data_IF_943304399576
#
_entry.id   IF_943304399576
#
_cell.length_a   1.000
_cell.length_b   1.000
_cell.length_c   1.000
_cell.angle_alpha   90.00
_cell.angle_beta   90.00
_cell.angle_gamma   90.00
#
_symmetry.space_group_name_H-M   'P 1'
#
loop_
_entity.id
_entity.type
_entity.pdbx_description
1 polymer ?
#
# COMPACT_ATOMS: atom_id res chain seq x y z
N UNK A 1 -18.65 -14.51 -8.87
CA UNK A 1 -19.30 -13.04 -8.81
C UNK A 1 -18.10 -12.20 -7.77
N UNK A 2 -17.50 -11.76 -7.91
CA UNK A 2 -15.94 -10.94 -7.05
C UNK A 2 -16.40 -9.57 -6.75
N UNK A 3 -16.99 -9.60 -5.90
CA UNK A 3 -16.98 -7.87 -5.36
C UNK A 3 -15.86 -7.60 -5.29
N UNK A 4 -15.84 -6.45 -5.72
CA UNK A 4 -14.25 -5.49 -5.64
C UNK A 4 -14.43 -5.26 -4.06
N UNK A 5 -13.61 -5.40 -3.72
CA UNK A 5 -13.49 -5.04 -2.23
C UNK A 5 -13.34 -3.27 -1.82
N UNK A 6 -13.93 -3.19 -0.64
CA UNK A 6 -13.82 -1.73 -0.20
C UNK A 6 -12.35 -1.40 0.13
N UNK A 7 -11.71 -0.25 -0.14
CA UNK A 7 -10.64 0.31 0.12
C UNK A 7 -10.77 0.97 1.60
N UNK A 8 -10.16 1.37 2.48
CA UNK A 8 -10.50 2.58 3.73
C UNK A 8 -10.26 4.16 2.92
N UNK A 9 -9.45 4.47 1.83
CA UNK A 9 -8.97 5.38 1.00
C UNK A 9 -9.80 5.37 -0.02
N UNK A 10 -11.11 6.38 -0.73
CA UNK A 10 -11.57 6.40 -1.90
C UNK A 10 -10.88 6.83 -2.99
N UNK A 11 -11.34 6.50 -4.20
CA UNK A 11 -10.95 6.95 -5.42
C UNK A 11 -10.87 8.43 -5.53
N UNK A 12 -10.22 9.24 -6.01
CA UNK A 12 -10.30 10.92 -6.34
C UNK A 12 -11.13 11.30 -6.71
N UNK A 13 -12.12 10.64 -7.21
CA UNK A 13 -13.51 11.30 -8.01
C UNK A 13 -13.14 11.57 -9.48
N UNK A 14 -13.60 12.56 -10.27
CA UNK A 14 -13.79 12.96 -11.18
C UNK A 14 -12.45 14.33 -11.22
N UNK A 15 -12.04 14.30 -10.74
CA UNK A 15 -10.83 15.38 -10.41
C UNK A 15 -9.80 15.13 -11.45
N UNK A 16 -9.03 16.61 -11.76
CA UNK A 16 -8.15 15.95 -12.96
C UNK A 16 -6.88 15.76 -12.34
N UNK A 17 -5.83 14.67 -12.86
CA UNK A 17 -4.80 14.31 -12.26
C UNK A 17 -3.61 14.71 -13.05
N UNK A 18 -3.87 15.37 -14.25
CA UNK A 18 -3.34 15.53 -15.25
C UNK A 18 -1.54 16.55 -14.84
N UNK A 19 -1.61 16.86 -13.77
CA UNK A 19 -0.55 17.90 -13.31
C UNK A 19 0.03 17.30 -12.23
N UNK A 20 -0.16 15.55 -11.96
CA UNK A 20 0.59 15.27 -10.58
C UNK A 20 1.76 14.15 -11.76
N UNK A 21 2.79 14.02 -11.50
CA UNK A 21 3.81 13.22 -11.74
C UNK A 21 3.54 11.52 -11.94
N UNK A 22 3.53 11.22 -13.43
CA UNK A 22 3.36 9.45 -13.45
C UNK A 22 4.63 9.18 -13.71
N UNK A 23 4.56 7.78 -13.07
CA UNK A 23 5.65 6.98 -13.44
C UNK A 23 5.08 5.55 -13.39
N UNK A 24 5.47 5.16 -14.30
CA UNK A 24 5.34 3.47 -14.80
C UNK A 24 6.37 2.89 -13.87
N UNK A 25 5.95 1.72 -13.17
CA UNK A 25 7.18 0.46 -12.85
C UNK A 25 6.98 -0.82 -13.20
N UNK A 26 8.24 -1.25 -13.95
CA UNK A 26 8.38 -1.92 -14.62
C UNK A 26 7.82 -3.33 -13.74
N UNK A 27 7.50 -5.06 -13.76
CA UNK A 27 7.31 -5.72 -13.30
C UNK A 27 7.99 -6.82 -12.75
N UNK A 28 9.29 -6.34 -14.07
CA UNK A 28 10.72 -6.73 -12.56
C UNK A 28 11.39 -5.60 -11.63
N UNK A 29 9.85 -4.91 -11.53
CA UNK A 29 11.06 -4.24 -9.86
C UNK A 29 11.11 -4.64 -8.88
N UNK A 30 12.27 -4.64 -8.08
CA UNK A 30 12.49 -4.49 -7.21
C UNK A 30 11.29 -4.02 -6.12
N UNK A 31 10.63 -5.18 -5.03
CA UNK A 31 10.00 -4.28 -4.30
C UNK A 31 10.15 -4.25 -2.85
N UNK A 32 10.20 -3.15 -1.94
CA UNK A 32 10.89 -3.32 -0.34
C UNK A 32 9.66 -2.97 0.24
N UNK A 33 9.76 -3.78 1.92
CA UNK A 33 9.39 -3.55 2.45
C UNK A 33 9.51 -3.24 4.17
N UNK A 34 9.28 -2.28 4.56
CA UNK A 34 9.60 -1.88 5.99
C UNK A 34 8.46 -2.47 7.10
N UNK A 35 8.60 -3.77 7.86
CA UNK A 35 7.88 -4.21 9.06
C UNK A 35 8.54 -3.86 10.34
N UNK A 36 7.82 -4.31 11.27
CA UNK A 36 8.00 -4.41 12.51
C UNK A 36 8.61 -5.72 12.67
N UNK A 37 9.27 -5.99 13.74
CA UNK A 37 10.05 -7.07 14.14
C UNK A 37 9.35 -8.27 14.41
N UNK A 38 7.85 -8.13 14.89
CA UNK A 38 7.19 -8.83 15.43
C UNK A 38 5.97 -9.43 13.99
N UNK A 39 6.75 -8.73 12.95
CA UNK A 39 5.68 -9.19 11.49
C UNK A 39 6.65 -9.93 10.97
N UNK A 40 6.07 -10.72 9.86
CA UNK A 40 6.60 -11.60 8.71
C UNK A 40 6.86 -10.56 7.44
N UNK A 41 7.68 -10.42 6.17
CA UNK A 41 7.29 -10.00 5.31
C UNK A 41 6.25 -10.50 4.51
N UNK A 42 5.73 -10.93 4.84
CA UNK A 42 4.08 -11.51 4.21
C UNK A 42 2.89 -11.41 5.05
N UNK A 43 3.29 -10.41 5.68
CA UNK A 43 1.98 -10.07 7.01
C UNK A 43 1.14 -8.99 6.35
N UNK A 44 -0.19 -9.03 6.56
CA UNK A 44 -1.09 -8.41 5.76
C UNK A 44 -2.21 -7.89 6.77
N UNK A 45 -2.20 -6.60 6.65
CA UNK A 45 -2.73 -5.89 7.47
C UNK A 45 -4.23 -5.50 7.56
N UNK A 46 -5.19 -5.80 8.57
CA UNK A 46 -6.44 -5.66 7.98
C UNK A 46 -7.18 -4.83 9.53
N UNK A 47 -6.62 -4.00 10.11
CA UNK A 47 -6.89 -3.77 11.05
C UNK A 47 -7.71 -1.90 10.93
N UNK A 48 -7.50 -1.79 9.93
CA UNK A 48 -8.15 -0.36 9.37
C UNK A 48 -7.41 0.57 9.38
N UNK A 49 -6.22 0.65 10.67
CA UNK A 49 -4.71 1.70 10.52
C UNK A 49 -4.10 2.20 9.32
N UNK A 50 -3.98 1.46 8.38
CA UNK A 50 -3.61 1.88 7.25
C UNK A 50 -4.53 2.27 6.11
N UNK A 51 -3.81 3.68 5.50
CA UNK A 51 -4.84 4.01 4.29
C UNK A 51 -5.48 3.04 3.48
N UNK A 52 -4.84 2.09 2.89
CA UNK A 52 -5.71 1.00 1.91
C UNK A 52 -5.51 -0.43 3.00
N UNK A 53 -5.72 -0.26 4.14
CA UNK A 53 -6.22 -1.45 4.82
C UNK A 53 -7.76 -2.09 4.20
N UNK A 54 -7.84 -3.30 3.84
CA UNK A 54 -8.81 -4.22 3.40
C UNK A 54 -9.20 -4.75 4.55
N UNK A 55 -10.56 -4.94 5.13
CA UNK A 55 -11.12 -6.04 5.92
C UNK A 55 -10.71 -6.85 6.02
N UNK A 56 -10.79 -7.74 7.16
CA UNK A 56 -10.72 -9.16 7.08
C UNK A 56 -12.21 -9.75 6.52
N UNK A 57 -11.69 -11.23 5.73
CA UNK A 57 -10.47 -12.21 6.15
C UNK A 57 -8.90 -11.57 5.30
N UNK A 58 -9.53 -10.31 4.34
CA UNK A 58 -8.23 -10.05 3.22
C UNK A 58 -7.35 -9.47 4.58
N UNK A 59 -6.32 -8.61 3.85
CA UNK A 59 -5.46 -7.39 4.39
C UNK A 59 -4.35 -6.90 2.90
N UNK A 60 -3.64 -5.90 3.38
CA UNK A 60 -3.15 -4.99 2.70
C UNK A 60 -1.47 -5.27 3.36
N UNK A 61 -0.52 -5.57 1.97
CA UNK A 61 0.58 -5.65 2.46
C UNK A 61 1.25 -4.57 1.56
N UNK A 62 2.10 -3.91 2.05
CA UNK A 62 2.71 -2.54 2.13
C UNK A 62 3.98 -2.44 1.03
N UNK A 63 3.70 -2.26 -0.26
CA UNK A 63 5.64 -2.74 -0.73
C UNK A 63 5.98 -1.11 -1.35
N UNK A 64 6.70 -0.87 -1.31
CA UNK A 64 7.52 0.20 -1.64
C UNK A 64 8.80 -0.15 -2.85
N UNK A 65 9.09 0.92 -3.81
CA UNK A 65 9.43 0.69 -4.91
C UNK A 65 10.79 1.69 -4.82
N UNK A 66 11.63 2.06 -3.68
CA UNK A 66 13.08 2.46 -3.26
C UNK A 66 12.67 1.97 -1.29
N UNK A 67 14.01 1.87 -0.76
CA UNK A 67 14.12 1.01 0.23
C UNK A 67 14.12 2.55 1.18
N UNK A 68 14.51 3.55 0.98
CA UNK A 68 14.77 4.71 1.63
C UNK A 68 13.00 4.72 2.16
N UNK A 69 12.46 4.73 1.46
CA UNK A 69 10.87 5.19 1.44
C UNK A 69 10.50 4.36 1.94
N UNK A 70 10.60 3.16 1.80
CA UNK A 70 9.65 1.78 2.92
C UNK A 70 10.57 2.02 4.21
N UNK A 71 11.49 2.27 4.89
CA UNK A 71 12.03 2.85 6.15
C UNK A 71 11.21 3.60 6.73
N UNK A 72 11.15 4.94 5.61
CA UNK A 72 10.41 6.29 6.01
C UNK A 72 9.30 6.20 6.56
N UNK A 73 8.12 4.88 5.76
CA UNK A 73 6.85 4.87 5.93
C UNK A 73 6.66 4.00 7.68
N UNK A 74 7.96 3.43 7.84
CA UNK A 74 7.67 2.55 9.23
C UNK A 74 8.18 3.10 10.62
N UNK A 75 8.89 4.69 10.27
CA UNK A 75 9.41 5.40 11.15
C UNK A 75 8.57 6.69 11.68
N UNK A 76 8.18 7.28 10.40
CA UNK A 76 7.30 8.28 10.20
C UNK A 76 6.13 8.04 10.37
N UNK A 77 5.80 7.21 11.48
CA UNK A 77 4.16 6.85 12.01
C UNK A 77 3.86 7.45 13.11
#
# INVERSE_FOLDING_TARGET
>A
MSSRESVALREPGGRDLSSFPTVSIPTSAQLYRGHRTANGAWFFSNGGAGRFDLDAPRGTCYLGVDPDTAVREVLGG
#
